data_IF_669629951377
#
_entry.id   IF_669629951377
#
_cell.length_a   1.000
_cell.length_b   1.000
_cell.length_c   1.000
_cell.angle_alpha   90.00
_cell.angle_beta   90.00
_cell.angle_gamma   90.00
#
_symmetry.space_group_name_H-M   'P 1'
#
loop_
_entity.id
_entity.type
_entity.pdbx_description
1 polymer ?
#
# COMPACT_ATOMS: atom_id res chain seq x y z
N UNK A 1 19.62 1.53 19.21
CA UNK A 1 18.33 1.84 18.82
C UNK A 1 18.23 1.71 17.34
N UNK A 2 17.49 0.80 17.27
CA UNK A 2 17.07 0.40 15.52
C UNK A 2 16.28 1.28 14.99
N UNK A 3 16.15 0.71 13.44
CA UNK A 3 16.10 2.02 12.86
C UNK A 3 13.78 1.99 13.01
N UNK A 4 13.52 1.52 13.31
CA UNK A 4 11.94 1.14 13.77
C UNK A 4 11.61 1.57 14.62
N UNK A 5 12.82 1.80 16.36
CA UNK A 5 12.26 2.55 16.89
C UNK A 5 12.53 4.54 17.04
N UNK A 6 13.38 4.32 16.04
CA UNK A 6 14.01 5.60 15.57
C UNK A 6 12.87 6.34 14.78
N UNK A 7 12.29 5.47 13.89
CA UNK A 7 11.25 6.17 12.99
C UNK A 7 9.71 5.39 13.00
N UNK A 8 9.20 5.20 14.29
CA UNK A 8 7.79 4.03 14.54
C UNK A 8 6.97 4.54 13.31
N UNK A 9 6.39 5.81 12.96
CA UNK A 9 5.80 6.58 12.11
C UNK A 9 6.07 5.41 10.53
N UNK A 10 7.39 5.11 10.02
CA UNK A 10 7.59 4.10 9.03
C UNK A 10 6.73 2.59 8.80
N UNK A 11 6.18 2.25 10.11
CA UNK A 11 6.05 0.85 10.56
C UNK A 11 4.90 0.73 10.03
N UNK A 12 4.21 -0.47 9.37
CA UNK A 12 2.85 -0.72 9.27
C UNK A 12 3.02 -2.58 10.09
N UNK A 13 2.08 -2.78 11.21
CA UNK A 13 2.38 -3.72 11.40
C UNK A 13 4.08 -3.57 11.98
N UNK A 14 3.97 -5.46 11.38
CA UNK A 14 5.16 -5.98 11.59
C UNK A 14 6.42 -5.64 10.36
N UNK A 15 5.81 -4.73 9.75
CA UNK A 15 6.99 -4.29 8.05
C UNK A 15 7.51 -2.99 8.46
N UNK A 16 8.60 -2.73 8.34
CA UNK A 16 9.34 -1.21 8.62
C UNK A 16 9.22 -0.78 7.05
N UNK A 17 9.04 0.55 6.54
CA UNK A 17 9.97 0.93 5.16
C UNK A 17 10.70 1.34 5.64
N UNK A 18 11.78 1.71 5.02
CA UNK A 18 12.82 2.86 4.84
C UNK A 18 12.48 3.51 4.05
N UNK A 19 12.03 4.65 4.66
CA UNK A 19 11.57 6.22 3.57
C UNK A 19 13.13 6.97 3.91
N UNK A 20 13.86 6.66 4.07
CA UNK A 20 15.45 7.99 4.55
C UNK A 20 15.53 8.19 3.06
N UNK A 21 15.48 7.70 1.98
CA UNK A 21 15.93 8.40 0.39
C UNK A 21 14.61 9.30 -0.37
N UNK A 22 13.03 8.88 0.85
CA UNK A 22 12.37 10.01 0.23
C UNK A 22 12.46 11.48 0.66
N UNK A 23 11.52 12.17 0.15
CA UNK A 23 11.74 13.74 0.31
C UNK A 23 10.71 13.75 1.34
N UNK A 24 9.99 13.09 1.70
CA UNK A 24 9.06 13.36 2.38
C UNK A 24 8.03 11.31 3.02
N UNK A 25 7.67 10.91 3.61
CA UNK A 25 6.71 9.94 3.73
C UNK A 25 5.41 10.32 5.34
N UNK A 26 4.49 10.43 4.60
CA UNK A 26 3.20 10.78 5.86
C UNK A 26 2.53 9.24 5.98
N UNK A 27 2.47 8.92 7.49
CA UNK A 27 1.86 7.68 7.66
C UNK A 27 0.35 8.33 7.79
N UNK A 28 -0.92 8.30 6.92
CA UNK A 28 -1.60 8.73 6.08
C UNK A 28 -3.67 8.43 6.83
N UNK A 29 -3.36 6.85 7.18
CA UNK A 29 -4.16 6.18 7.82
C UNK A 29 -4.15 6.14 9.70
N UNK A 30 -2.82 6.92 10.49
CA UNK A 30 -2.42 7.88 11.07
C UNK A 30 -3.90 8.40 12.04
N UNK A 31 -4.53 8.10 13.57
CA UNK A 31 -5.41 8.86 14.39
C UNK A 31 -4.99 9.99 14.14
N UNK A 32 -6.07 11.09 14.03
CA UNK A 32 -5.65 12.78 14.38
C UNK A 32 -5.55 13.06 13.83
N UNK A 33 -4.90 14.24 13.84
CA UNK A 33 -4.34 15.40 12.61
C UNK A 33 -3.47 15.53 12.42
N UNK A 34 -2.44 14.28 12.85
CA UNK A 34 -1.26 13.92 12.08
C UNK A 34 -1.41 12.79 10.87
N UNK A 35 -3.04 12.48 10.39
CA UNK A 35 -3.03 11.31 9.61
C UNK A 35 -4.11 12.44 8.86
N UNK A 36 -4.84 11.58 8.16
CA UNK A 36 -6.30 12.30 7.50
C UNK A 36 -7.13 12.66 8.45
N UNK A 37 -7.58 12.18 9.26
CA UNK A 37 -8.13 12.61 10.72
C UNK A 37 -10.00 12.90 10.40
N UNK A 38 -10.17 11.51 8.94
CA UNK A 38 -11.84 10.89 8.24
C UNK A 38 -12.12 9.79 8.47
N UNK A 39 -10.86 9.07 9.48
CA UNK A 39 -11.27 7.39 9.33
C UNK A 39 -12.80 7.29 9.46
N UNK A 40 -13.54 7.71 9.76
CA UNK A 40 -15.12 7.22 10.09
C UNK A 40 -15.44 7.59 8.67
N UNK A 41 -16.04 8.71 7.59
CA UNK A 41 -16.13 8.87 6.49
C UNK A 41 -15.01 8.34 5.32
N UNK A 42 -13.93 8.19 5.03
CA UNK A 42 -13.18 8.04 4.03
C UNK A 42 -12.05 6.89 4.69
N UNK A 43 -11.45 5.97 3.80
CA UNK A 43 -10.24 5.03 4.22
C UNK A 43 -9.57 5.69 3.48
N UNK A 44 -8.55 5.56 4.11
CA UNK A 44 -6.79 6.10 3.54
C UNK A 44 -5.96 4.80 3.50
N UNK A 45 -4.97 5.24 2.40
CA UNK A 45 -3.94 4.29 2.05
C UNK A 45 -2.91 4.33 3.40
N UNK A 46 -2.04 3.37 3.58
CA UNK A 46 -0.84 3.71 4.83
C UNK A 46 -0.20 4.75 5.02
N UNK A 47 0.55 4.59 3.59
CA UNK A 47 1.01 5.64 3.52
C UNK A 47 1.24 6.55 2.05
N UNK A 48 1.46 8.20 2.53
CA UNK A 48 1.78 8.86 1.09
C UNK A 48 3.26 9.32 0.98
N UNK A 49 3.89 8.78 0.25
CA UNK A 49 5.63 8.94 0.31
C UNK A 49 5.82 9.80 -1.10
N UNK A 50 6.08 11.49 -1.21
CA UNK A 50 6.75 12.01 -1.96
C UNK A 50 8.33 12.07 -2.38
N UNK A 51 9.10 11.37 -3.35
CA UNK A 51 9.59 11.59 -4.23
C UNK A 51 10.05 12.20 -4.67
N UNK A 52 11.41 12.31 -5.48
CA UNK A 52 12.10 14.00 -6.43
C UNK A 52 11.09 13.81 -7.73
N UNK A 53 10.56 12.95 -8.08
CA UNK A 53 10.30 12.52 -9.44
C UNK A 53 8.85 11.80 -9.52
N UNK A 54 8.21 11.46 -8.20
CA UNK A 54 6.99 10.31 -8.22
C UNK A 54 6.50 10.54 -6.80
N UNK A 55 4.91 10.87 -6.77
CA UNK A 55 4.01 10.56 -5.63
C UNK A 55 3.84 8.76 -5.70
N UNK A 56 3.88 8.54 -4.29
CA UNK A 56 3.38 6.85 -4.16
C UNK A 56 2.59 6.80 -2.81
N UNK A 57 1.29 6.61 -3.24
CA UNK A 57 0.15 5.45 -2.49
C UNK A 57 0.60 4.38 -1.98
N UNK A 58 1.01 4.29 -0.40
CA UNK A 58 1.55 2.79 -0.14
C UNK A 58 0.24 1.96 0.84
N UNK A 59 -0.63 0.63 0.21
CA UNK A 59 -1.29 0.02 0.87
C UNK A 59 -0.39 -1.16 1.35
N UNK A 60 -0.60 -1.41 2.53
CA UNK A 60 0.07 -2.58 3.02
C UNK A 60 -1.19 -3.97 3.24
N UNK A 61 -1.13 -4.74 3.20
CA UNK A 61 -1.46 -6.01 3.68
C UNK A 61 -0.79 -7.06 4.18
N UNK A 62 -0.75 -7.64 5.71
CA UNK A 62 0.72 -8.48 5.92
C UNK A 62 -0.58 -9.91 6.34
N UNK A 63 -1.14 -10.86 5.73
CA UNK A 63 -1.11 -11.69 6.35
C UNK A 63 -0.59 -12.76 7.33
N UNK A 64 0.59 -12.24 7.14
CA UNK A 64 1.91 -13.13 7.96
C UNK A 64 2.69 -12.11 9.11
N UNK A 65 2.05 -10.98 9.41
CA UNK A 65 2.14 -10.16 10.43
C UNK A 65 2.85 -11.30 11.99
N UNK A 66 4.11 -10.75 11.96
CA UNK A 66 4.28 -11.38 13.44
C UNK A 66 3.45 -11.16 14.94
N UNK A 67 2.75 -10.20 14.94
CA UNK A 67 2.02 -10.45 16.20
C UNK A 67 0.54 -11.14 15.92
N UNK A 68 -0.11 -11.76 14.70
CA UNK A 68 -0.86 -12.55 14.81
C UNK A 68 -0.13 -13.89 15.67
N UNK A 69 -1.25 -14.59 16.43
CA UNK A 69 -1.09 -15.76 17.41
C UNK A 69 -0.76 -17.26 16.70
N UNK A 70 0.06 -17.77 16.87
CA UNK A 70 0.22 -19.19 16.27
C UNK A 70 -0.61 -19.85 15.43
N UNK A 71 -2.06 -20.12 16.93
CA UNK A 71 -3.56 -20.61 16.36
C UNK A 71 -4.39 -20.18 15.46
N UNK A 72 -3.79 -18.83 14.93
CA UNK A 72 -4.74 -17.62 13.94
C UNK A 72 -3.90 -17.81 12.81
N UNK A 73 -2.76 -18.18 12.39
CA UNK A 73 -1.83 -17.76 11.30
C UNK A 73 -2.62 -18.34 10.01
N UNK A 74 -3.02 -19.53 9.78
CA UNK A 74 -3.31 -20.48 8.87
C UNK A 74 -4.90 -19.83 8.47
N UNK A 75 -5.69 -19.29 9.70
CA UNK A 75 -6.95 -18.60 9.31
C UNK A 75 -7.17 -17.35 9.11
N UNK A 76 -5.89 -16.21 9.03
CA UNK A 76 -5.48 -15.58 8.38
C UNK A 76 -5.41 -15.48 7.31
N UNK A 77 -3.94 -16.02 6.59
CA UNK A 77 -3.76 -16.68 5.34
C UNK A 77 -4.85 -16.98 3.99
N UNK A 78 -5.92 -17.99 5.13
CA UNK A 78 -6.77 -18.70 4.18
C UNK A 78 -7.95 -17.41 3.78
N UNK A 79 -8.18 -16.58 5.05
CA UNK A 79 -9.23 -15.71 4.90
C UNK A 79 -8.50 -14.86 3.87
N UNK A 80 -7.55 -14.44 3.72
CA UNK A 80 -6.30 -13.46 2.88
C UNK A 80 -6.52 -14.35 1.45
N UNK A 81 -6.61 -15.23 1.11
CA UNK A 81 -6.78 -16.07 -0.01
C UNK A 81 -8.30 -16.16 -0.15
N UNK A 82 -9.13 -16.12 -0.05
CA UNK A 82 -10.58 -16.32 0.12
C UNK A 82 -11.34 -14.13 -0.31
N UNK A 83 -10.51 -13.57 0.27
CA UNK A 83 -11.16 -12.09 -0.06
C UNK A 83 -10.07 -11.65 -1.61
N UNK A 84 -8.91 -12.89 -1.86
CA UNK A 84 -8.42 -12.24 -3.33
C UNK A 84 -9.33 -13.02 -4.54
N UNK A 85 -9.83 -14.68 -3.64
CA UNK A 85 -10.10 -15.22 -4.76
C UNK A 85 -11.76 -14.64 -5.00
N UNK A 86 -12.45 -13.92 -3.80
CA UNK A 86 -13.61 -13.38 -4.33
C UNK A 86 -13.95 -11.97 -4.75
N UNK A 87 -12.67 -11.13 -4.95
CA UNK A 87 -12.36 -10.27 -5.77
C UNK A 87 -12.72 -9.32 -4.17
N UNK A 88 -12.98 -9.96 -3.30
CA UNK A 88 -13.55 -8.46 -1.92
C UNK A 88 -12.39 -7.81 -1.39
N UNK A 89 -10.99 -8.15 -1.69
CA UNK A 89 -9.36 -7.89 -1.20
C UNK A 89 -9.80 -6.66 -2.12
N UNK A 90 -10.12 -6.46 -3.32
CA UNK A 90 -10.23 -5.43 -4.46
C UNK A 90 -11.22 -4.32 -3.96
N UNK A 91 -12.51 -4.65 -3.81
CA UNK A 91 -13.78 -4.10 -3.89
C UNK A 91 -13.81 -3.45 -2.51
N UNK A 92 -13.62 -4.29 -1.72
CA UNK A 92 -13.89 -3.72 0.00
C UNK A 92 -12.36 -2.84 0.78
N UNK A 93 -11.19 -3.23 0.01
CA UNK A 93 -10.07 -2.51 1.03
C UNK A 93 -9.35 -1.92 -0.11
N UNK A 94 -9.30 -2.29 -1.72
CA UNK A 94 -7.76 -1.87 -2.47
C UNK A 94 -7.93 -0.18 -2.89
N UNK A 95 -9.63 -0.33 -4.05
CA UNK A 95 -9.70 0.56 -4.50
C UNK A 95 -10.83 1.86 -3.91
N UNK A 96 -11.37 1.03 -2.50
CA UNK A 96 -11.97 2.17 -1.94
C UNK A 96 -11.20 3.15 -1.00
N UNK A 97 -9.67 2.44 -0.69
CA UNK A 97 -8.69 3.74 0.25
C UNK A 97 -8.14 4.11 -1.02
N UNK A 98 -7.33 3.40 -2.13
CA UNK A 98 -7.03 4.27 -3.08
C UNK A 98 -7.88 6.23 -3.93
N UNK A 99 -9.22 5.39 -3.72
CA UNK A 99 -10.14 6.44 -4.54
C UNK A 99 -9.99 7.73 -2.97
N UNK A 100 -10.67 7.26 -1.90
CA UNK A 100 -10.36 8.10 -0.72
C UNK A 100 -9.62 8.55 -0.27
N UNK A 101 -8.35 8.21 -0.60
CA UNK A 101 -6.91 8.96 -0.60
C UNK A 101 -6.86 10.25 -1.70
N UNK A 102 -7.50 9.80 -2.77
CA UNK A 102 -7.42 10.93 -3.46
C UNK A 102 -7.98 11.84 -4.01
N UNK A 103 -9.47 11.59 -3.12
CA UNK A 103 -10.26 12.77 -2.72
C UNK A 103 -9.26 13.44 -1.44
N UNK A 104 -9.03 12.88 -0.42
CA UNK A 104 -8.83 13.54 0.79
C UNK A 104 -7.46 14.14 0.10
N UNK A 105 -6.43 14.10 -0.14
CA UNK A 105 -5.47 14.40 -0.69
C UNK A 105 -5.48 15.55 -1.79
N UNK A 106 -6.47 15.32 -3.06
CA UNK A 106 -7.11 16.51 -3.83
C UNK A 106 -8.09 17.52 -3.32
N UNK A 107 -8.41 17.72 -1.93
CA UNK A 107 -9.19 18.75 -1.22
C UNK A 107 -7.78 19.55 0.08
N UNK A 108 -7.37 18.43 0.12
CA UNK A 108 -6.69 19.44 1.55
C UNK A 108 -5.12 19.79 1.65
N UNK A 109 -4.49 19.38 0.30
CA UNK A 109 -3.19 19.75 0.03
C UNK A 109 -2.89 20.00 -1.38
N UNK A 110 -4.15 19.08 -2.87
CA UNK A 110 -3.72 19.03 -3.92
C UNK A 110 -2.91 17.76 -4.26
N UNK A 111 -2.56 17.54 -5.26
CA UNK A 111 -2.36 15.80 -5.45
C UNK A 111 -1.11 16.99 -6.91
N UNK A 112 -0.02 16.63 -6.40
CA UNK A 112 1.74 16.63 -6.72
C UNK A 112 1.30 16.39 -8.64
N UNK A 113 1.98 17.51 -9.35
CA UNK A 113 1.42 16.95 -10.85
C UNK A 113 3.09 16.11 -11.27
N UNK A 114 3.37 14.96 -10.70
CA UNK A 114 4.07 14.17 -10.73
C UNK A 114 3.87 12.67 -10.66
N UNK A 115 4.34 11.98 -11.96
CA UNK A 115 4.09 10.28 -11.83
C UNK A 115 3.63 9.96 -10.65
N UNK A 116 2.42 9.69 -10.42
CA UNK A 116 1.77 8.43 -9.52
C UNK A 116 1.62 6.86 -9.44
N UNK A 117 2.53 6.60 -8.37
CA UNK A 117 1.78 4.94 -8.17
C UNK A 117 1.29 5.01 -7.45
N UNK A 118 0.71 3.45 -7.32
CA UNK A 118 -0.47 2.78 -6.25
C UNK A 118 0.56 1.57 -6.24
N UNK A 119 0.74 1.70 -4.77
CA UNK A 119 1.83 0.39 -4.78
C UNK A 119 0.85 -0.51 -3.52
N UNK A 120 0.44 -1.81 -3.70
CA UNK A 120 -0.05 -2.69 -3.09
C UNK A 120 1.10 -3.64 -2.48
N UNK A 121 2.18 -3.29 -0.91
CA UNK A 121 2.55 -4.07 -0.60
C UNK A 121 2.08 -5.31 0.65
N UNK A 122 2.35 -6.74 -0.21
CA UNK A 122 1.76 -8.19 0.60
C UNK A 122 2.85 -8.49 1.16
N UNK A 123 2.80 -8.53 2.28
CA UNK A 123 3.72 -9.34 3.20
C UNK A 123 3.04 -11.30 3.37
N UNK A 124 2.66 -11.86 2.21
CA UNK A 124 2.54 -13.03 2.40
C UNK A 124 3.99 -14.07 1.32
N UNK A 125 4.76 -14.44 1.67
CA UNK A 125 5.38 -14.80 1.23
C UNK A 125 5.52 -16.06 0.03
N UNK A 126 4.35 -16.59 0.46
CA UNK A 126 3.88 -17.85 -0.98
C UNK A 126 3.05 -16.87 -2.10
N UNK A 127 3.10 -15.69 -2.31
CA UNK A 127 2.67 -15.20 -3.62
C UNK A 127 3.55 -15.22 -4.84
N UNK A 128 3.03 -15.76 -5.96
CA UNK A 128 3.56 -15.82 -7.02
C UNK A 128 3.90 -15.02 -7.57
N UNK A 129 4.63 -14.50 -8.64
CA UNK A 129 5.01 -13.39 -9.41
C UNK A 129 3.43 -13.16 -10.40
N UNK A 130 3.05 -14.45 -10.75
CA UNK A 130 1.60 -14.75 -11.42
C UNK A 130 0.20 -14.50 -10.68
N UNK A 131 -0.02 -14.49 -9.17
CA UNK A 131 -1.21 -13.95 -8.58
C UNK A 131 -0.84 -12.89 -8.57
N UNK A 132 0.27 -12.20 -8.37
CA UNK A 132 0.18 -10.46 -7.95
C UNK A 132 0.55 -9.71 -9.36
N UNK A 133 0.69 -10.09 -10.91
CA UNK A 133 0.64 -9.72 -11.78
C UNK A 133 -1.09 -9.93 -12.18
N UNK A 134 -1.69 -11.18 -11.73
CA UNK A 134 -3.34 -11.16 -12.11
C UNK A 134 -4.37 -9.94 -11.00
N UNK A 135 -3.81 -9.99 -9.47
CA UNK A 135 -4.54 -9.07 -9.11
C UNK A 135 -4.33 -7.00 -9.38
N UNK A 136 -3.00 -7.27 -9.96
CA UNK A 136 -2.83 -5.58 -10.16
C UNK A 136 -3.90 -5.69 -11.77
N UNK A 137 -4.00 -6.90 -12.34
CA UNK A 137 -4.62 -6.61 -14.11
C UNK A 137 -6.12 -6.40 -13.27
N UNK A 138 -6.55 -6.98 -12.44
CA UNK A 138 -8.05 -7.03 -11.98
C UNK A 138 -8.40 -5.53 -11.63
N UNK A 139 -7.14 -5.23 -10.32
CA UNK A 139 -7.33 -3.78 -9.84
C UNK A 139 -7.44 -2.77 -11.13
N UNK A 140 -6.52 -2.90 -11.93
CA UNK A 140 -6.29 -1.89 -12.72
C UNK A 140 -7.13 -1.51 -14.03
N UNK A 141 -8.33 -2.69 -14.06
CA UNK A 141 -9.59 -2.67 -14.24
C UNK A 141 -10.90 -2.13 -13.77
N UNK A 142 -10.55 -2.16 -12.22
CA UNK A 142 -11.91 -1.97 -11.71
C UNK A 142 -12.03 -0.43 -11.32
N UNK A 143 -13.05 0.03 -11.83
CA UNK A 143 -14.23 1.27 -11.81
C UNK A 143 -13.18 1.95 -12.73
N UNK A 144 -12.65 3.40 -12.30
CA UNK A 144 -12.06 4.14 -13.27
C UNK A 144 -10.60 4.41 -12.83
N UNK A 145 -9.99 3.36 -12.31
CA UNK A 145 -8.51 2.66 -12.08
C UNK A 145 -7.88 3.56 -13.31
N UNK A 146 -7.81 2.62 -14.12
CA UNK A 146 -7.44 2.87 -15.37
C UNK A 146 -7.22 3.82 -16.35
N UNK A 147 -8.55 4.84 -15.90
CA UNK A 147 -8.97 6.08 -16.59
C UNK A 147 -9.86 6.14 -17.91
N UNK A 148 -9.97 7.16 -18.04
CA UNK A 148 -11.05 7.77 -19.23
C UNK A 148 -10.41 6.59 -20.22
N UNK A 149 -11.55 6.00 -21.35
CA UNK A 149 -11.11 5.29 -22.16
C UNK A 149 -11.23 5.83 -23.46
N UNK A 150 -10.45 5.94 -24.63
CA UNK A 150 -9.41 4.94 -24.66
C UNK A 150 -8.03 5.98 -24.17
N UNK A 151 -8.39 7.20 -24.10
CA UNK A 151 -7.02 8.10 -23.30
C UNK A 151 -6.35 7.71 -22.28
N UNK A 152 -6.96 7.11 -21.18
CA UNK A 152 -6.58 6.77 -20.00
C UNK A 152 -6.21 8.23 -19.20
N UNK A 153 -5.88 7.96 -17.99
CA UNK A 153 -5.12 9.29 -18.03
C UNK A 153 -4.39 10.13 -18.48
N UNK A 154 -4.23 11.35 -17.97
CA UNK A 154 -3.00 12.37 -18.77
C UNK A 154 -2.18 12.62 -17.97
N UNK A 155 -2.03 12.16 -16.44
CA UNK A 155 -0.83 12.06 -15.65
C UNK A 155 -0.30 11.04 -15.06
N UNK A 156 1.00 10.55 -15.47
CA UNK A 156 1.69 9.15 -15.52
C UNK A 156 0.73 8.49 -14.29
N UNK A 157 0.15 7.41 -14.36
CA UNK A 157 -0.26 6.54 -13.09
C UNK A 157 0.03 5.04 -13.40
N UNK A 158 0.64 4.85 -12.37
CA UNK A 158 0.70 2.63 -12.56
C UNK A 158 -0.14 2.41 -11.19
N UNK A 159 -0.26 1.12 -11.08
CA UNK A 159 -0.43 0.46 -10.22
C UNK A 159 0.37 -0.60 -10.23
N UNK A 160 0.87 -0.96 -8.58
CA UNK A 160 1.86 -2.14 -8.50
C UNK A 160 1.35 -3.05 -7.66
N UNK A 161 1.62 -4.59 -7.74
CA UNK A 161 1.18 -5.31 -6.45
C UNK A 161 2.76 -6.00 -6.53
N UNK A 162 2.83 -6.38 -4.81
CA UNK A 162 4.05 -6.99 -4.78
C UNK A 162 4.32 -7.20 -3.47
N UNK A 163 5.33 -8.43 -3.41
CA UNK A 163 5.65 -8.87 -2.14
C UNK A 163 7.18 -7.95 -1.71
N UNK A 164 7.43 -8.59 -0.07
CA UNK A 164 8.59 -8.10 0.42
C UNK A 164 9.74 -8.39 -0.43
N UNK A 165 9.85 -9.73 -0.97
CA UNK A 165 10.70 -10.12 -1.49
C UNK A 165 11.03 -9.66 -2.97
N UNK A 166 9.99 -9.10 -3.70
CA UNK A 166 9.78 -8.61 -5.47
C UNK A 166 10.13 -6.92 -4.53
N UNK A 167 9.85 -6.41 -3.92
CA UNK A 167 9.75 -4.95 -3.26
C UNK A 167 11.32 -4.99 -3.03
N UNK A 168 12.11 -6.03 -2.37
CA UNK A 168 13.83 -5.20 -2.10
C UNK A 168 14.34 -5.44 -3.06
N UNK A 169 14.02 -6.45 -4.23
CA UNK A 169 14.65 -6.56 -5.33
C UNK A 169 14.41 -5.72 -6.49
N UNK A 170 13.64 -4.86 -6.51
CA UNK A 170 13.76 -3.69 -7.17
C UNK A 170 12.85 -2.36 -7.06
N UNK A 171 12.98 -2.05 -5.74
CA UNK A 171 13.57 -0.83 -5.08
C UNK A 171 14.53 -1.10 -4.09
N UNK A 172 15.67 -0.90 -4.36
CA UNK A 172 16.95 -0.69 -3.43
C UNK A 172 16.71 0.59 -2.65
N UNK A 173 16.44 1.45 -3.03
CA UNK A 173 16.67 2.56 -2.35
C UNK A 173 15.39 2.75 -0.77
N UNK A 174 14.59 2.09 -0.95
CA UNK A 174 13.76 1.88 0.02
C UNK A 174 13.39 0.64 0.48
N UNK A 175 14.28 -0.11 1.16
CA UNK A 175 13.67 -1.43 1.24
C UNK A 175 12.82 -1.71 2.47
N UNK A 176 12.27 -3.22 2.84
CA UNK A 176 11.24 -3.16 3.44
C UNK A 176 11.59 -4.28 4.52
N UNK A 177 11.67 -4.51 5.58
CA UNK A 177 12.33 -5.38 6.57
C UNK A 177 11.50 -5.58 7.41
N UNK A 178 11.28 -7.60 7.79
CA UNK A 178 9.93 -7.73 8.43
C UNK A 178 10.66 -7.84 10.13
N UNK A 179 10.58 -6.80 11.02
CA UNK A 179 10.51 -6.25 11.92
C UNK A 179 10.52 -8.08 13.07
N UNK A 180 9.95 -8.89 12.84
CA UNK A 180 10.13 -10.38 13.28
C UNK A 180 10.83 -10.81 13.37
N UNK A 181 11.46 -10.72 11.59
CA UNK A 181 12.43 -11.54 11.27
C UNK A 181 14.07 -10.70 11.38
N UNK A 182 14.47 -9.76 11.82
CA UNK A 182 15.73 -8.46 12.23
C UNK A 182 16.15 -9.26 13.33
#
# INVERSE_FOLDING_TARGET
MTPWEQYPEWKEGDLFIDFSRANSAIKLDKPGRSGHGLTHYLKSVDFVVEWSNQLWLIEVKDPEHGAIPEVNREAEVARFADDMQSGALITKHLFPKLRDSLIYLGLDCGIANKPLKYIVLIGLKALTPAELSALRSVLWRTEWIGGPQPRGWGKSFDVLCMNVEQWNRLIVDCPVTRISQA
#
